data_IF_442767620965
#
_entry.id   IF_442767620965
#
_cell.length_a   1.000
_cell.length_b   1.000
_cell.length_c   1.000
_cell.angle_alpha   90.00
_cell.angle_beta   90.00
_cell.angle_gamma   90.00
#
_symmetry.space_group_name_H-M   'P 1'
#
loop_
_entity.id
_entity.type
_entity.pdbx_description
1 polymer ?
#
# COMPACT_ATOMS: atom_id res chain seq x y z
N UNK A 1 19.75 9.35 -26.95
CA UNK A 1 19.99 8.33 -25.75
C UNK A 1 18.51 8.68 -25.36
N UNK A 2 18.30 7.05 -25.15
CA UNK A 2 17.13 6.74 -24.61
C UNK A 2 17.48 6.45 -23.03
N UNK A 3 16.76 6.77 -21.84
CA UNK A 3 17.10 6.64 -20.81
C UNK A 3 16.97 5.45 -20.39
N UNK A 4 18.11 4.61 -19.44
CA UNK A 4 17.62 3.28 -19.11
C UNK A 4 16.48 3.46 -18.14
N UNK A 5 15.06 2.82 -18.49
CA UNK A 5 14.14 2.47 -17.57
C UNK A 5 14.77 1.65 -17.02
N UNK A 6 15.17 1.97 -15.25
CA UNK A 6 14.85 1.07 -13.81
C UNK A 6 13.74 0.67 -14.00
N UNK A 7 13.02 -0.35 -13.58
CA UNK A 7 11.33 -0.61 -13.23
C UNK A 7 12.11 -0.73 -11.97
N UNK A 8 11.42 0.79 -11.43
CA UNK A 8 11.17 1.10 -9.80
C UNK A 8 9.95 0.38 -9.61
N UNK A 9 9.92 -0.72 -8.51
CA UNK A 9 9.04 -1.33 -8.03
C UNK A 9 8.81 -0.55 -6.42
N UNK A 10 7.67 -0.11 -5.91
CA UNK A 10 6.89 -0.09 -4.78
C UNK A 10 6.39 -0.84 -3.78
N UNK A 11 7.41 -1.28 -2.62
CA UNK A 11 6.89 -2.19 -2.03
C UNK A 11 5.88 -1.79 -0.97
N UNK A 12 4.93 -1.90 -0.72
CA UNK A 12 4.11 -1.51 0.90
C UNK A 12 4.15 -3.04 1.82
N UNK A 13 5.33 -2.94 2.77
CA UNK A 13 4.81 -4.30 3.86
C UNK A 13 3.96 -3.85 5.09
N UNK A 14 2.96 -3.69 5.52
CA UNK A 14 1.92 -4.12 6.53
C UNK A 14 1.93 -4.87 7.26
N UNK A 15 2.97 -6.45 6.89
CA UNK A 15 2.82 -7.90 7.56
C UNK A 15 2.56 -7.61 9.25
N UNK A 16 3.71 -6.42 9.65
CA UNK A 16 3.44 -6.12 10.99
C UNK A 16 2.87 -5.51 11.75
N UNK A 17 2.06 -5.69 12.61
CA UNK A 17 1.17 -4.73 12.83
C UNK A 17 1.34 -3.16 13.61
N UNK A 18 2.67 -3.49 14.83
CA UNK A 18 3.18 -2.27 14.89
C UNK A 18 4.00 -1.18 13.65
N UNK A 19 4.48 -1.91 12.61
CA UNK A 19 5.26 -1.05 11.66
C UNK A 19 4.51 -1.50 10.31
N UNK A 20 4.65 -0.35 9.88
CA UNK A 20 4.94 0.00 8.21
C UNK A 20 5.98 0.27 7.44
N UNK A 21 6.41 -0.82 6.67
CA UNK A 21 7.67 -0.60 5.87
C UNK A 21 7.28 -0.58 4.10
N UNK A 22 8.12 1.00 4.14
CA UNK A 22 8.06 1.55 2.65
C UNK A 22 9.37 1.00 2.19
N UNK A 23 9.29 0.63 1.00
CA UNK A 23 10.53 0.20 0.28
C UNK A 23 10.27 0.15 -1.63
N UNK A 24 11.63 0.40 -1.98
CA UNK A 24 12.29 0.36 -3.80
C UNK A 24 13.14 -0.35 -3.69
N UNK A 25 12.50 -1.84 -4.82
CA UNK A 25 12.76 -2.63 -4.91
C UNK A 25 13.87 -2.53 -5.87
N UNK A 26 15.13 -3.12 -6.12
CA UNK A 26 16.71 -2.43 -6.70
C UNK A 26 17.12 -1.87 -6.23
N UNK A 27 17.06 -1.34 -5.23
CA UNK A 27 18.08 -0.40 -4.59
C UNK A 27 18.16 -0.22 -3.23
N UNK A 28 17.78 -1.54 -2.16
CA UNK A 28 17.73 -1.83 -0.82
C UNK A 28 17.40 -0.91 0.25
N UNK A 29 16.74 0.48 -0.35
CA UNK A 29 16.05 1.57 0.33
C UNK A 29 15.23 1.34 1.01
N UNK A 30 14.76 1.49 2.29
CA UNK A 30 13.49 1.49 3.10
C UNK A 30 13.09 2.54 3.80
N UNK A 31 11.97 2.64 4.72
CA UNK A 31 12.03 3.43 5.41
C UNK A 31 10.40 3.47 6.07
N UNK A 32 10.57 2.75 7.41
CA UNK A 32 9.86 2.59 8.97
C UNK A 32 8.88 3.36 9.33
N UNK A 33 7.76 3.50 9.59
CA UNK A 33 7.11 4.56 10.41
C UNK A 33 5.95 3.37 11.50
N UNK A 34 5.73 3.91 12.40
CA UNK A 34 4.73 3.08 12.95
C UNK A 34 3.51 4.03 12.95
N UNK A 35 2.17 3.55 13.30
CA UNK A 35 1.15 4.71 13.03
C UNK A 35 -0.30 3.74 13.38
N UNK A 36 -1.07 4.18 14.57
CA UNK A 36 -2.40 3.90 14.36
C UNK A 36 -3.70 4.17 13.48
N UNK A 37 -2.98 5.37 12.70
CA UNK A 37 -3.89 5.28 11.65
C UNK A 37 -3.23 5.53 10.50
N UNK A 38 -3.09 4.17 9.91
CA UNK A 38 -1.95 3.94 8.46
C UNK A 38 -2.79 5.11 7.58
N UNK A 39 -4.46 4.75 7.07
CA UNK A 39 -4.27 5.61 5.90
C UNK A 39 -4.56 7.35 6.10
N UNK A 40 -3.95 7.94 6.88
CA UNK A 40 -3.66 9.26 7.05
C UNK A 40 -1.97 9.23 6.74
N UNK A 41 -1.11 8.21 7.38
CA UNK A 41 0.33 8.62 7.15
C UNK A 41 0.88 7.82 5.82
N UNK A 42 0.25 6.56 5.23
CA UNK A 42 0.72 5.86 4.22
C UNK A 42 1.40 6.89 2.86
N UNK A 43 0.34 7.63 2.43
CA UNK A 43 0.99 8.41 1.46
C UNK A 43 1.67 10.00 1.28
N UNK A 44 1.86 10.45 2.52
CA UNK A 44 2.67 11.56 2.77
C UNK A 44 4.02 10.92 3.58
N UNK A 45 4.14 9.77 4.00
CA UNK A 45 5.63 8.90 4.33
C UNK A 45 5.85 8.62 3.03
N UNK A 46 5.31 7.92 2.39
CA UNK A 46 5.61 7.65 0.65
C UNK A 46 6.25 8.43 -0.24
N UNK A 47 5.78 9.71 -0.21
CA UNK A 47 5.80 11.10 -0.24
C UNK A 47 6.83 11.52 -0.15
N UNK A 48 7.44 11.15 1.59
CA UNK A 48 8.73 11.79 1.81
C UNK A 48 9.46 10.90 1.54
N UNK A 49 9.83 9.51 1.47
CA UNK A 49 10.48 8.49 1.41
C UNK A 49 10.88 8.76 -0.17
N UNK A 50 10.11 8.57 -1.17
CA UNK A 50 10.40 8.69 -2.38
C UNK A 50 10.97 10.01 -3.10
N UNK A 51 10.57 10.77 -2.46
CA UNK A 51 11.29 12.66 -2.61
C UNK A 51 12.62 12.57 -1.85
N UNK A 52 13.16 12.31 -1.25
CA UNK A 52 14.51 11.68 -0.05
C UNK A 52 15.76 10.65 -1.41
N UNK A 53 14.52 9.77 -1.74
CA UNK A 53 15.44 9.12 -3.12
C UNK A 53 15.41 10.06 -4.69
N UNK A 54 14.81 11.19 -4.68
CA UNK A 54 14.88 11.96 -6.08
C UNK A 54 14.02 10.86 -6.76
N UNK A 55 13.03 10.47 -6.76
CA UNK A 55 12.21 9.60 -7.84
C UNK A 55 10.54 10.31 -7.19
N UNK A 56 10.23 10.28 -8.73
CA UNK A 56 8.55 10.83 -8.32
C UNK A 56 7.36 9.50 -8.86
N UNK A 57 6.24 9.54 -8.28
CA UNK A 57 5.26 9.05 -8.28
C UNK A 57 5.02 8.17 -9.91
N UNK A 58 5.42 9.11 -10.66
CA UNK A 58 5.25 8.88 -11.95
C UNK A 58 6.32 8.11 -12.58
N UNK A 59 7.49 7.91 -11.61
CA UNK A 59 8.60 7.12 -12.40
C UNK A 59 8.76 5.64 -11.74
N UNK A 60 7.58 5.46 -10.80
CA UNK A 60 7.14 3.78 -10.62
C UNK A 60 6.50 3.23 -11.87
N UNK A 61 7.16 1.66 -11.89
CA UNK A 61 6.29 0.97 -13.05
C UNK A 61 5.65 -0.63 -11.80
N UNK A 62 5.50 -0.06 -10.96
CA UNK A 62 4.86 -1.47 -10.41
C UNK A 62 4.83 -1.07 -8.45
N UNK A 63 3.51 -1.89 -8.37
CA UNK A 63 3.57 -1.14 -7.10
C UNK A 63 2.64 -2.84 -6.21
N UNK A 64 3.85 -3.21 -5.54
CA UNK A 64 3.90 -4.40 -4.56
C UNK A 64 3.06 -4.29 -3.40
N UNK A 65 2.64 -5.14 -2.57
CA UNK A 65 2.17 -5.25 -1.36
C UNK A 65 1.92 -6.28 -0.60
N UNK A 66 2.34 -6.28 0.79
CA UNK A 66 2.22 -7.62 1.70
C UNK A 66 1.59 -7.21 2.52
N UNK A 67 0.43 -8.08 2.72
CA UNK A 67 -0.44 -7.98 3.84
C UNK A 67 -0.65 -9.12 4.93
N UNK A 68 -0.12 -8.70 6.34
CA UNK A 68 -0.66 -9.28 7.02
C UNK A 68 -2.25 -9.59 7.77
N UNK A 69 -2.36 -9.94 8.43
CA UNK A 69 -3.92 -10.64 9.48
C UNK A 69 -4.77 -9.64 9.67
N UNK A 70 -4.16 -8.58 9.66
CA UNK A 70 -5.03 -7.30 10.24
C UNK A 70 -6.10 -6.48 9.41
N UNK A 71 -7.20 -6.77 9.29
CA UNK A 71 -8.32 -6.22 8.63
C UNK A 71 -8.59 -5.22 7.83
N UNK A 72 -8.29 -4.30 9.28
CA UNK A 72 -8.30 -2.37 8.88
C UNK A 72 -6.92 -1.85 8.23
N UNK A 73 -5.55 -2.59 8.02
CA UNK A 73 -4.32 -2.17 7.59
C UNK A 73 -4.46 -3.19 5.98
N UNK A 74 -4.79 -4.42 5.89
CA UNK A 74 -5.01 -4.87 4.47
C UNK A 74 -6.20 -4.17 3.81
N UNK A 75 -7.33 -3.87 3.99
CA UNK A 75 -8.06 -2.74 3.49
C UNK A 75 -7.33 -1.17 2.76
N UNK A 76 -6.73 -0.68 4.13
CA UNK A 76 -6.18 0.25 3.93
C UNK A 76 -4.84 0.37 2.87
N UNK A 77 -4.28 -0.99 2.75
CA UNK A 77 -2.86 -1.26 1.73
C UNK A 77 -3.67 -1.37 0.52
N UNK A 78 -4.48 -2.04 0.48
CA UNK A 78 -4.77 -2.87 -0.94
C UNK A 78 -5.57 -1.23 -1.78
N UNK A 79 -6.35 -0.41 -1.18
CA UNK A 79 -7.00 0.73 -1.48
C UNK A 79 -6.31 1.52 -2.22
N UNK A 80 -4.98 1.80 -1.25
CA UNK A 80 -3.92 2.59 -1.52
C UNK A 80 -3.18 2.29 -2.90
N UNK A 81 -2.68 1.18 -2.42
CA UNK A 81 -1.99 0.27 -3.68
C UNK A 81 -2.93 0.50 -5.29
N UNK A 82 -3.94 -0.17 -5.10
CA UNK A 82 -4.79 0.60 -6.13
C UNK A 82 -5.42 1.23 -6.68
N UNK A 83 -5.15 2.17 -5.94
CA UNK A 83 -5.43 3.97 -6.10
C UNK A 83 -4.47 4.43 -6.87
N UNK A 84 -2.99 4.20 -6.72
CA UNK A 84 -1.77 4.05 -6.87
C UNK A 84 -1.52 3.59 -8.25
N UNK A 85 -1.96 2.44 -8.68
CA UNK A 85 -2.34 1.53 -9.85
C UNK A 85 -3.03 2.42 -10.74
N UNK A 86 -4.18 2.96 -10.08
CA UNK A 86 -5.03 3.21 -11.33
C UNK A 86 -4.32 4.82 -11.83
N UNK A 87 -4.12 5.50 -10.62
CA UNK A 87 -3.69 7.25 -11.00
C UNK A 87 -2.73 7.07 -12.06
N UNK A 88 -1.56 6.33 -11.59
CA UNK A 88 -0.25 6.48 -12.59
C UNK A 88 -0.58 5.27 -13.43
N UNK A 89 -1.55 4.63 -14.08
CA UNK A 89 -1.76 4.54 -15.42
C UNK A 89 -1.33 2.99 -15.42
N UNK A 90 -0.64 2.62 -14.37
CA UNK A 90 0.13 0.81 -14.53
C UNK A 90 -0.28 -0.03 -15.24
N UNK A 91 0.12 -1.00 -16.16
CA UNK A 91 -0.94 -1.70 -16.92
C UNK A 91 -0.70 -3.44 -16.02
N UNK A 92 -0.53 -3.07 -14.39
CA UNK A 92 -0.49 -4.78 -13.62
C UNK A 92 -2.04 -5.10 -13.21
N UNK A 93 -2.31 -6.14 -13.08
CA UNK A 93 -3.52 -6.18 -11.99
C UNK A 93 -3.87 -5.62 -10.51
N UNK A 94 -4.92 -4.99 -10.59
CA UNK A 94 -5.77 -4.91 -9.32
C UNK A 94 -5.71 -5.87 -8.33
N UNK A 95 -4.83 -5.26 -6.78
CA UNK A 95 -5.27 -6.40 -5.63
C UNK A 95 -6.48 -6.55 -5.12
N UNK A 96 -7.35 -7.74 -5.18
CA UNK A 96 -8.23 -8.34 -4.19
C UNK A 96 -7.67 -8.13 -3.11
N UNK A 97 -8.63 -7.89 -2.12
CA UNK A 97 -8.59 -8.02 -0.33
C UNK A 97 -8.75 -9.60 -0.12
N UNK A 98 -7.44 -10.43 0.40
CA UNK A 98 -7.77 -11.72 1.00
C UNK A 98 -7.98 -11.23 2.48
N UNK A 99 -8.82 -11.81 3.24
CA UNK A 99 -8.40 -11.97 4.70
C UNK A 99 -9.23 -12.86 5.58
N UNK A 100 -8.16 -13.25 6.15
CA UNK A 100 -8.44 -14.99 6.64
C UNK A 100 -9.09 -14.83 8.12
N UNK A 101 -10.30 -13.98 8.02
CA UNK A 101 -11.94 -14.53 8.75
C UNK A 101 -12.63 -13.41 7.85
N UNK A 102 -13.71 -14.58 7.43
CA UNK A 102 -14.79 -13.38 6.80
C UNK A 102 -15.61 -12.29 7.81
N UNK A 103 -15.91 -11.10 7.25
CA UNK A 103 -16.59 -10.31 8.26
C UNK A 103 -17.38 -10.73 8.82
N UNK A 104 -17.01 -10.17 10.02
CA UNK A 104 -18.63 -10.79 11.23
C UNK A 104 -19.69 -9.43 10.61
N UNK A 105 -20.40 -10.00 10.08
CA UNK A 105 -22.15 -8.95 9.24
C UNK A 105 -22.71 -9.00 10.19
N UNK A 106 -23.53 -8.38 11.55
CA UNK A 106 -24.34 -8.02 12.28
C UNK A 106 -25.70 -8.13 11.53
N UNK A 107 -26.83 -8.72 11.70
CA UNK A 107 -28.02 -8.76 10.72
C UNK A 107 -28.80 -7.28 11.36
N UNK A 108 -29.30 -6.79 10.72
CA UNK A 108 -29.81 -5.48 11.43
C UNK A 108 -31.27 -5.88 12.31
N UNK A 109 -30.99 -5.01 13.09
CA UNK A 109 -32.10 -4.87 14.45
C UNK A 109 -33.31 -4.87 14.29
N UNK A 110 -34.52 -6.27 14.77
CA UNK A 110 -35.72 -5.98 14.45
C UNK A 110 -36.01 -4.97 14.79
N UNK A 111 -36.96 -4.22 14.06
CA UNK A 111 -38.17 -3.22 14.64
C UNK A 111 -38.91 -3.98 15.92
N UNK A 112 -38.67 -3.10 17.23
CA UNK A 112 -39.58 -3.54 18.31
C UNK A 112 -40.45 -3.07 17.98
N UNK A 113 -41.75 -3.88 17.38
CA UNK A 113 -42.97 -3.55 17.56
C UNK A 113 -43.70 -3.14 19.20
#
# INVERSE_FOLDING_TARGET
MKPVTRNIVLVIDTTDYEKTVIALEGGGKKHQFQSNNLSEKIIPETKKFLKKNKIEFTDLKQVEVLTGSHFSRTRTTIAVANALIFALGLRQKMFKPHYDRQPNITLPRRPQK
#
